data_IF_374085381998
#
_entry.id   IF_374085381998
#
_cell.length_a   1.000
_cell.length_b   1.000
_cell.length_c   1.000
_cell.angle_alpha   90.00
_cell.angle_beta   90.00
_cell.angle_gamma   90.00
#
_symmetry.space_group_name_H-M   'P 1'
#
loop_
_entity.id
_entity.type
_entity.pdbx_description
1 polymer ?
#
# COMPACT_ATOMS: atom_id res chain seq x y z
N UNK A 1 44.28 -28.03 15.69
CA UNK A 1 43.40 -27.30 14.46
C UNK A 1 42.17 -27.46 13.37
N UNK A 2 41.25 -26.73 13.82
CA UNK A 2 39.95 -27.42 13.10
C UNK A 2 39.72 -26.74 12.18
N UNK A 3 39.19 -27.42 11.10
CA UNK A 3 38.58 -27.16 9.97
C UNK A 3 37.48 -26.78 9.75
N UNK A 4 36.62 -25.18 9.67
CA UNK A 4 35.15 -25.06 9.27
C UNK A 4 35.97 -25.28 7.68
N UNK A 5 34.09 -26.02 7.74
CA UNK A 5 33.98 -26.30 6.43
C UNK A 5 32.63 -25.14 5.64
N UNK A 6 32.66 -24.34 5.09
CA UNK A 6 31.12 -23.69 4.51
C UNK A 6 30.08 -24.42 4.39
N UNK A 7 29.09 -24.09 4.45
CA UNK A 7 28.10 -24.68 3.85
C UNK A 7 27.21 -23.67 2.83
N UNK A 8 27.52 -23.89 2.13
CA UNK A 8 26.74 -23.19 0.53
C UNK A 8 25.45 -23.37 0.57
N UNK A 9 24.85 -22.43 0.86
CA UNK A 9 23.55 -22.41 1.02
C UNK A 9 23.01 -22.19 -0.44
N UNK A 10 22.95 -23.24 -1.03
CA UNK A 10 22.38 -22.43 -2.62
C UNK A 10 20.58 -22.53 -2.07
N UNK A 11 20.26 -21.10 -2.14
CA UNK A 11 18.72 -20.93 -2.20
C UNK A 11 18.37 -21.40 -3.59
N UNK A 12 17.69 -22.22 -4.02
CA UNK A 12 16.91 -22.50 -4.66
C UNK A 12 15.27 -21.57 -4.55
N UNK A 13 15.92 -20.26 -6.10
CA UNK A 13 14.57 -20.19 -6.48
C UNK A 13 13.70 -20.29 -7.13
N UNK A 14 12.45 -20.75 -6.21
CA UNK A 14 11.35 -21.24 -6.57
C UNK A 14 10.48 -20.57 -7.45
N UNK A 15 10.27 -19.84 -8.81
CA UNK A 15 9.54 -18.88 -9.31
C UNK A 15 8.27 -20.31 -9.69
N UNK A 16 7.51 -20.25 -8.91
CA UNK A 16 6.18 -20.73 -9.40
C UNK A 16 5.97 -20.43 -10.76
N UNK A 17 6.51 -21.59 -11.52
CA UNK A 17 5.81 -20.71 -12.68
C UNK A 17 4.56 -21.26 -13.24
N UNK A 18 3.40 -20.47 -13.25
CA UNK A 18 1.97 -20.61 -13.61
C UNK A 18 2.12 -22.19 -14.75
N UNK A 19 1.53 -22.73 -13.78
CA UNK A 19 1.71 -24.37 -15.09
C UNK A 19 0.96 -24.01 -16.37
N UNK A 20 1.62 -23.51 -16.83
CA UNK A 20 1.14 -23.95 -18.48
C UNK A 20 1.00 -25.33 -18.76
N UNK A 21 -0.49 -25.84 -18.91
CA UNK A 21 -0.28 -27.22 -19.52
C UNK A 21 0.13 -27.63 -20.62
N UNK A 22 0.45 -28.91 -20.96
CA UNK A 22 0.42 -28.73 -22.23
C UNK A 22 -1.10 -29.25 -23.30
N UNK A 23 -0.80 -28.65 -23.92
CA UNK A 23 -1.54 -28.61 -25.25
C UNK A 23 -1.52 -28.70 -26.33
N UNK A 24 -2.64 -29.19 -27.53
CA UNK A 24 -1.92 -29.45 -28.62
C UNK A 24 -2.37 -28.51 -29.50
N UNK A 25 -1.76 -27.85 -29.91
CA UNK A 25 -1.75 -26.51 -31.25
C UNK A 25 -2.13 -27.32 -32.81
N UNK A 26 -2.69 -26.52 -33.36
CA UNK A 26 -2.98 -26.71 -34.58
C UNK A 26 -2.48 -25.58 -35.71
N UNK A 27 -2.01 -26.12 -36.81
CA UNK A 27 -1.90 -25.04 -38.31
C UNK A 27 -3.16 -25.23 -39.12
N UNK A 28 -3.19 -24.37 -39.87
CA UNK A 28 -4.32 -24.61 -41.16
C UNK A 28 -4.30 -25.61 -41.90
N UNK A 29 -2.97 -26.59 -42.34
CA UNK A 29 -2.91 -27.13 -42.85
C UNK A 29 -3.36 -28.88 -41.98
N UNK A 30 -3.55 -28.00 -40.78
CA UNK A 30 -4.09 -29.80 -39.82
C UNK A 30 -2.54 -30.62 -39.26
N UNK A 31 -1.49 -29.89 -39.58
CA UNK A 31 -0.24 -30.33 -38.77
C UNK A 31 -0.35 -29.26 -37.38
N UNK A 32 -0.20 -30.50 -36.44
CA UNK A 32 -0.35 -30.51 -35.39
C UNK A 32 1.42 -30.35 -34.52
N UNK A 33 1.06 -29.78 -32.73
CA UNK A 33 2.46 -29.93 -32.05
C UNK A 33 2.03 -29.96 -30.51
N UNK A 34 2.45 -30.47 -29.88
CA UNK A 34 1.84 -30.60 -28.31
C UNK A 34 3.04 -29.84 -27.10
N UNK A 35 2.75 -28.85 -26.84
CA UNK A 35 3.38 -27.93 -26.47
C UNK A 35 3.06 -27.26 -25.13
N UNK A 36 3.46 -26.75 -24.59
CA UNK A 36 3.52 -25.58 -23.53
C UNK A 36 4.22 -23.85 -23.85
N UNK A 37 3.01 -23.56 -23.46
CA UNK A 37 3.46 -22.15 -23.95
C UNK A 37 4.78 -21.30 -23.19
N UNK A 38 5.25 -20.52 -23.29
CA UNK A 38 6.75 -19.69 -22.48
C UNK A 38 6.44 -18.35 -22.44
N UNK A 39 6.70 -17.65 -23.79
CA UNK A 39 6.55 -16.16 -24.04
C UNK A 39 6.25 -16.10 -25.53
N UNK A 40 5.39 -14.92 -25.23
CA UNK A 40 5.32 -14.57 -26.50
C UNK A 40 5.40 -12.60 -26.96
N UNK A 41 6.69 -12.80 -27.64
CA UNK A 41 7.35 -11.44 -28.18
C UNK A 41 6.54 -10.58 -28.71
N UNK A 42 5.54 -9.48 -28.15
CA UNK A 42 5.01 -8.68 -28.83
C UNK A 42 4.87 -8.08 -30.08
N UNK A 43 6.87 -7.66 -30.21
CA UNK A 43 7.33 -7.36 -31.58
C UNK A 43 7.30 -7.92 -32.85
N UNK A 44 7.57 -9.43 -32.78
CA UNK A 44 7.66 -9.72 -34.26
C UNK A 44 6.67 -11.22 -33.97
N UNK A 45 5.78 -11.24 -33.27
CA UNK A 45 4.42 -12.44 -32.69
C UNK A 45 4.99 -13.62 -32.85
N UNK A 46 5.97 -13.62 -32.30
CA UNK A 46 6.89 -15.36 -31.73
C UNK A 46 6.31 -15.58 -30.34
N UNK A 47 5.82 -16.96 -30.67
CA UNK A 47 5.63 -17.79 -29.56
C UNK A 47 7.30 -18.52 -29.48
N UNK A 48 7.10 -18.72 -28.33
CA UNK A 48 7.91 -19.24 -27.59
C UNK A 48 7.70 -20.69 -26.93
N UNK A 49 7.81 -22.23 -27.01
CA UNK A 49 7.08 -22.64 -26.71
C UNK A 49 8.14 -24.42 -26.11
N UNK A 50 7.89 -24.98 -25.35
CA UNK A 50 8.11 -25.90 -25.17
C UNK A 50 7.43 -27.21 -25.04
N UNK A 51 7.99 -28.48 -26.18
CA UNK A 51 7.79 -29.33 -26.56
C UNK A 51 7.69 -30.34 -25.39
N UNK A 52 7.03 -31.43 -25.31
CA UNK A 52 6.89 -33.16 -24.61
C UNK A 52 8.59 -33.04 -24.17
N UNK A 53 9.25 -33.52 -25.20
CA UNK A 53 10.91 -34.26 -25.45
C UNK A 53 11.45 -32.68 -24.20
N UNK A 54 11.22 -31.83 -23.73
CA UNK A 54 11.55 -30.81 -23.42
C UNK A 54 12.36 -29.71 -24.13
N UNK A 55 12.67 -29.57 -25.65
CA UNK A 55 12.83 -28.87 -26.65
C UNK A 55 12.19 -28.17 -26.59
N UNK A 56 12.97 -26.31 -26.90
CA UNK A 56 12.25 -25.03 -26.81
C UNK A 56 12.07 -24.63 -28.37
N UNK A 57 11.06 -24.42 -28.75
CA UNK A 57 11.11 -23.98 -30.17
C UNK A 57 10.42 -22.51 -29.86
N UNK A 58 10.56 -21.94 -31.65
CA UNK A 58 10.09 -20.51 -31.54
C UNK A 58 9.44 -20.60 -32.63
N UNK A 59 7.77 -20.02 -32.76
CA UNK A 59 7.20 -20.10 -33.76
C UNK A 59 6.10 -19.01 -34.28
N UNK A 60 5.84 -18.27 -35.52
CA UNK A 60 4.67 -17.29 -35.52
C UNK A 60 3.90 -17.66 -35.10
N UNK A 61 3.04 -16.90 -34.36
CA UNK A 61 1.57 -16.95 -34.40
C UNK A 61 0.95 -17.20 -35.00
N UNK A 62 0.89 -16.74 -36.44
CA UNK A 62 0.52 -17.21 -37.47
C UNK A 62 0.50 -18.48 -38.16
N UNK A 63 1.45 -19.15 -37.96
CA UNK A 63 1.54 -20.57 -38.12
C UNK A 63 0.61 -21.48 -37.12
N UNK A 64 -0.15 -20.74 -36.60
CA UNK A 64 -1.40 -21.43 -35.74
C UNK A 64 -2.79 -21.62 -35.97
N UNK A 65 -3.52 -22.18 -35.93
CA UNK A 65 -5.04 -21.78 -36.40
C UNK A 65 -5.74 -20.74 -35.65
N UNK A 66 -6.69 -20.14 -36.39
CA UNK A 66 -7.39 -19.05 -35.58
C UNK A 66 -7.80 -18.81 -34.31
N UNK A 67 -8.36 -20.26 -34.09
CA UNK A 67 -8.82 -20.14 -32.52
C UNK A 67 -7.66 -20.81 -31.39
N UNK A 68 -6.22 -20.85 -31.53
CA UNK A 68 -5.18 -21.48 -30.88
C UNK A 68 -4.37 -19.94 -30.75
N UNK A 69 -4.53 -19.29 -32.26
CA UNK A 69 -4.13 -17.48 -32.17
C UNK A 69 -4.66 -16.65 -30.92
N UNK A 70 -6.41 -16.89 -31.05
CA UNK A 70 -7.42 -16.22 -30.03
C UNK A 70 -6.45 -16.72 -28.62
N UNK A 71 -6.26 -18.03 -28.24
CA UNK A 71 -6.28 -18.85 -26.81
C UNK A 71 -4.84 -17.83 -26.72
N UNK A 72 -3.81 -18.27 -27.64
CA UNK A 72 -2.54 -17.57 -26.99
C UNK A 72 -2.55 -16.07 -26.90
N UNK A 73 -3.46 -15.26 -27.46
CA UNK A 73 -3.16 -13.93 -26.86
C UNK A 73 -3.95 -13.86 -25.93
N UNK A 74 -5.26 -14.48 -25.29
CA UNK A 74 -5.37 -14.64 -24.01
C UNK A 74 -4.40 -15.13 -23.10
N UNK A 75 -3.88 -16.21 -22.88
CA UNK A 75 -2.74 -16.37 -22.68
C UNK A 75 -1.71 -15.49 -22.10
N UNK A 76 -1.34 -14.90 -23.07
CA UNK A 76 -0.42 -13.78 -22.97
C UNK A 76 -0.88 -12.93 -22.04
N UNK A 77 -1.77 -12.07 -22.09
CA UNK A 77 -2.61 -11.26 -21.70
C UNK A 77 -2.39 -11.84 -20.34
N UNK A 78 -2.79 -12.59 -19.71
CA UNK A 78 -3.29 -13.40 -17.88
C UNK A 78 -1.80 -13.01 -17.94
N UNK A 79 -0.68 -13.79 -18.35
CA UNK A 79 0.41 -13.74 -18.05
C UNK A 79 1.16 -12.37 -18.11
N UNK A 80 0.74 -11.11 -18.67
CA UNK A 80 1.21 -10.11 -18.09
C UNK A 80 0.34 -9.25 -17.17
N UNK A 81 -0.44 -9.84 -17.07
CA UNK A 81 -1.43 -9.29 -15.92
C UNK A 81 -0.53 -9.62 -14.65
N UNK A 82 -0.70 -10.82 -14.87
CA UNK A 82 -0.11 -11.56 -13.17
C UNK A 82 1.13 -11.08 -13.15
N UNK A 83 2.22 -10.79 -14.37
CA UNK A 83 3.23 -10.35 -13.70
C UNK A 83 3.28 -8.82 -13.43
N UNK A 84 2.30 -8.35 -13.63
CA UNK A 84 2.19 -6.68 -13.28
C UNK A 84 1.51 -6.87 -11.91
N UNK A 85 1.06 -7.55 -11.01
CA UNK A 85 0.96 -8.00 -9.92
C UNK A 85 2.40 -7.48 -9.01
N UNK A 86 2.41 -6.89 -7.68
CA UNK A 86 2.97 -6.54 -7.07
C UNK A 86 3.17 -7.50 -5.48
N UNK A 87 3.97 -8.42 -5.72
CA UNK A 87 4.25 -9.54 -4.80
C UNK A 87 5.33 -9.07 -3.75
N UNK A 88 5.21 -9.78 -2.52
CA UNK A 88 6.20 -9.68 -1.19
C UNK A 88 7.75 -9.44 -1.74
N UNK A 89 8.00 -10.29 -2.57
CA UNK A 89 9.32 -10.67 -2.43
C UNK A 89 9.78 -9.00 -3.34
N UNK A 90 8.86 -8.21 -4.68
CA UNK A 90 9.00 -7.23 -4.41
C UNK A 90 10.19 -6.39 -4.03
N UNK A 91 11.65 -5.56 -4.54
CA UNK A 91 12.29 -4.74 -3.97
C UNK A 91 11.75 -2.90 -4.08
N UNK A 92 11.07 -2.80 -2.87
CA UNK A 92 10.41 -1.53 -3.38
C UNK A 92 10.91 -1.12 -1.75
N UNK A 93 10.64 0.49 -1.86
CA UNK A 93 11.64 1.27 -0.62
C UNK A 93 9.87 2.38 -0.41
N UNK A 94 9.97 2.13 0.73
CA UNK A 94 8.70 3.32 1.05
C UNK A 94 9.14 3.92 2.30
N UNK A 95 8.90 5.41 1.33
CA UNK A 95 8.90 6.39 3.07
C UNK A 95 7.69 7.33 3.54
N UNK A 96 7.56 7.53 4.67
CA UNK A 96 6.70 8.84 4.66
C UNK A 96 7.24 9.68 5.90
N UNK A 97 6.36 10.69 5.68
CA UNK A 97 7.06 11.91 5.93
C UNK A 97 5.71 12.95 6.21
N UNK A 98 5.64 13.58 7.81
CA UNK A 98 4.32 14.11 7.96
C UNK A 98 4.72 15.13 8.50
N UNK A 99 4.93 16.27 7.92
CA UNK A 99 5.61 17.53 7.81
C UNK A 99 4.78 18.69 8.39
N UNK A 100 4.93 19.59 8.80
CA UNK A 100 3.94 20.16 10.00
C UNK A 100 4.08 21.99 9.74
N UNK A 101 3.42 22.80 8.59
CA UNK A 101 3.47 24.40 8.17
C UNK A 101 2.90 24.71 10.14
N UNK A 102 3.43 25.42 10.73
CA UNK A 102 3.18 26.13 11.53
C UNK A 102 2.59 27.54 11.10
N UNK A 103 1.53 28.40 11.12
CA UNK A 103 1.15 30.00 11.11
C UNK A 103 2.27 30.23 12.47
N UNK A 104 3.47 30.67 12.04
CA UNK A 104 3.61 32.03 13.00
C UNK A 104 3.30 33.19 12.44
N UNK A 105 2.16 33.29 13.40
CA UNK A 105 1.51 34.89 13.35
C UNK A 105 2.53 35.39 14.28
N UNK A 106 3.55 36.06 13.15
CA UNK A 106 4.49 37.03 13.05
C UNK A 106 3.85 38.83 14.53
N UNK A 107 3.29 38.18 15.21
CA UNK A 107 3.12 39.33 16.31
C UNK A 107 3.31 38.82 17.86
N UNK A 108 4.58 39.19 18.66
CA UNK A 108 4.55 39.66 19.57
C UNK A 108 3.59 40.99 20.14
N UNK A 109 2.61 39.95 20.77
CA UNK A 109 2.00 40.83 21.76
C UNK A 109 1.72 40.37 22.97
N UNK A 110 2.51 41.55 24.02
CA UNK A 110 2.44 41.05 25.49
C UNK A 110 1.43 41.13 26.25
N UNK A 111 0.33 40.90 25.79
CA UNK A 111 -0.80 40.53 26.31
C UNK A 111 -2.28 39.93 25.94
N UNK A 112 -1.83 38.12 26.05
CA UNK A 112 -3.15 37.37 26.11
C UNK A 112 -2.55 35.90 26.13
N UNK A 113 -2.47 35.38 27.43
CA UNK A 113 -2.19 33.95 27.66
C UNK A 113 -3.58 33.05 27.53
N UNK A 114 -3.98 32.59 26.61
CA UNK A 114 -4.80 31.45 26.26
C UNK A 114 -4.31 31.33 24.29
N UNK A 115 -2.91 30.40 24.05
CA UNK A 115 -3.00 30.39 22.81
C UNK A 115 -3.39 29.27 22.13
N UNK A 116 -4.48 29.01 21.21
CA UNK A 116 -5.18 28.12 20.37
C UNK A 116 -4.37 27.93 19.43
N UNK A 117 -3.09 26.78 19.18
CA UNK A 117 -2.45 26.19 18.72
C UNK A 117 -2.93 25.31 17.75
N UNK A 118 -3.35 25.51 16.33
CA UNK A 118 -3.62 24.72 15.65
C UNK A 118 -2.71 24.49 14.80
N UNK A 119 -2.35 23.67 14.47
CA UNK A 119 -1.45 23.08 13.75
C UNK A 119 -1.91 21.98 12.95
N UNK A 120 -1.11 22.67 11.11
CA UNK A 120 -1.74 21.71 9.92
C UNK A 120 -1.13 20.81 9.59
N UNK A 121 -1.20 19.61 9.38
CA UNK A 121 0.12 18.44 8.51
C UNK A 121 -0.32 17.84 7.42
N UNK A 122 0.71 17.50 6.77
CA UNK A 122 1.12 17.05 5.07
C UNK A 122 1.55 15.92 5.18
N UNK A 123 0.87 15.00 4.96
CA UNK A 123 1.87 13.61 5.16
C UNK A 123 2.25 13.71 3.38
N UNK A 124 3.08 13.19 3.38
CA UNK A 124 3.96 12.71 2.42
C UNK A 124 4.53 10.85 2.32
N UNK A 125 4.19 10.20 1.45
CA UNK A 125 4.29 8.65 1.13
C UNK A 125 5.32 8.84 -0.27
N UNK A 126 5.99 8.67 -0.15
CA UNK A 126 7.44 8.10 -1.20
C UNK A 126 7.62 6.78 -1.77
N UNK A 127 7.25 6.08 -2.54
CA UNK A 127 7.48 4.68 -2.88
C UNK A 127 8.84 4.86 -4.14
N UNK A 128 9.44 3.97 -4.12
CA UNK A 128 10.33 4.56 -5.15
C UNK A 128 10.30 2.15 -5.22
N UNK A 129 10.16 2.05 -6.97
CA UNK A 129 10.13 0.63 -7.38
C UNK A 129 11.64 0.23 -8.01
N UNK A 130 12.48 -0.65 -7.77
CA UNK A 130 13.46 -0.59 -7.80
C UNK A 130 13.66 -2.14 -8.55
N UNK A 131 12.45 -2.36 -9.17
CA UNK A 131 12.21 -3.75 -9.77
C UNK A 131 12.18 -3.18 -11.58
N UNK A 132 12.89 -3.77 -12.37
CA UNK A 132 12.53 -3.57 -13.85
C UNK A 132 11.28 -4.11 -14.46
N UNK A 133 10.20 -3.81 -13.29
CA UNK A 133 8.90 -4.44 -13.82
C UNK A 133 7.99 -3.24 -13.00
N UNK A 134 6.98 -2.40 -14.23
CA UNK A 134 6.09 -2.11 -13.47
C UNK A 134 5.07 -2.82 -12.72
N UNK A 135 4.40 -2.56 -11.80
CA UNK A 135 3.14 -3.16 -10.78
C UNK A 135 1.86 -2.23 -11.05
N UNK A 136 0.19 -2.67 -11.53
CA UNK A 136 -0.19 -1.78 -11.80
C UNK A 136 -1.45 -1.96 -10.87
N UNK A 137 -2.41 -1.27 -10.63
CA UNK A 137 -3.64 -1.05 -9.87
C UNK A 137 -3.29 -1.13 -8.40
N UNK A 138 -2.48 -0.74 -7.52
CA UNK A 138 -1.72 -1.08 -6.43
C UNK A 138 -2.58 0.19 -5.65
N UNK A 139 -2.81 0.40 -4.22
CA UNK A 139 -3.84 1.12 -3.05
C UNK A 139 -2.81 0.78 -2.18
N UNK A 140 -2.45 2.40 -1.93
CA UNK A 140 -1.99 2.99 -0.40
C UNK A 140 -2.75 3.05 0.34
N UNK A 141 -3.26 2.68 1.63
CA UNK A 141 -4.10 3.43 2.21
C UNK A 141 -3.46 4.11 3.71
N UNK A 142 -3.52 5.13 4.25
CA UNK A 142 -2.42 5.94 4.88
C UNK A 142 -3.46 6.17 6.39
N UNK A 143 -3.75 5.74 7.42
CA UNK A 143 -4.34 6.37 8.66
C UNK A 143 -3.12 6.68 9.38
N UNK A 144 -3.76 8.19 10.47
CA UNK A 144 -3.34 8.97 10.89
C UNK A 144 -4.14 9.04 12.41
N UNK A 145 -3.37 9.00 13.17
CA UNK A 145 -4.03 8.79 14.52
C UNK A 145 -3.59 9.98 15.44
N UNK A 146 -4.20 10.28 16.21
CA UNK A 146 -3.78 11.44 17.71
C UNK A 146 -4.84 10.67 18.65
N UNK A 147 -4.10 11.38 19.96
CA UNK A 147 -4.42 10.60 21.01
C UNK A 147 -5.41 11.93 21.64
N UNK A 148 -6.69 11.66 22.19
CA UNK A 148 -7.31 12.79 23.27
C UNK A 148 -7.07 13.24 24.45
N UNK A 149 -6.99 14.57 24.49
CA UNK A 149 -6.35 14.89 25.27
C UNK A 149 -6.93 15.53 26.80
N UNK A 150 -8.13 15.14 26.28
CA UNK A 150 -9.32 15.54 27.68
C UNK A 150 -9.83 13.78 28.31
N UNK A 151 -9.96 12.74 27.26
CA UNK A 151 -10.13 11.51 27.47
C UNK A 151 -8.86 10.20 27.25
N UNK A 152 -8.13 10.78 28.64
CA UNK A 152 -7.43 9.84 28.45
C UNK A 152 -7.62 7.83 27.92
N UNK A 153 -6.54 7.45 27.17
CA UNK A 153 -6.97 6.03 26.69
C UNK A 153 -7.59 6.00 25.23
N UNK A 154 -8.21 7.04 25.06
CA UNK A 154 -9.01 7.31 23.61
C UNK A 154 -8.46 7.87 22.76
N UNK A 155 -8.23 7.60 21.11
CA UNK A 155 -7.74 7.87 20.01
C UNK A 155 -8.89 8.76 18.95
N UNK A 156 -8.36 9.25 18.39
CA UNK A 156 -8.85 9.47 17.23
C UNK A 156 -8.16 9.24 15.89
N UNK A 157 -8.84 8.95 15.16
CA UNK A 157 -8.59 8.71 13.67
C UNK A 157 -9.04 10.63 12.69
N UNK A 158 -7.33 10.78 13.22
CA UNK A 158 -7.25 12.81 11.75
C UNK A 158 -7.35 12.37 10.34
N UNK A 159 -6.81 11.32 9.88
CA UNK A 159 -6.53 11.25 8.46
C UNK A 159 -7.20 9.92 8.29
N UNK A 160 -7.43 9.46 7.14
CA UNK A 160 -7.67 8.08 6.11
C UNK A 160 -8.17 7.84 5.12
N UNK A 161 -6.68 7.92 4.45
CA UNK A 161 -7.12 8.41 2.90
C UNK A 161 -6.57 6.56 2.22
N UNK A 162 -7.05 6.47 1.34
CA UNK A 162 -7.27 5.39 -0.03
C UNK A 162 -6.52 6.30 -0.98
N UNK A 163 -5.68 5.56 -1.65
CA UNK A 163 -4.55 6.45 -3.00
C UNK A 163 -4.50 5.04 -3.96
N UNK A 164 -5.04 5.07 -5.38
CA UNK A 164 -4.80 3.97 -6.27
C UNK A 164 -3.21 4.82 -7.20
N UNK A 165 -2.40 3.96 -7.16
CA UNK A 165 -1.22 4.02 -8.10
C UNK A 165 -0.82 2.97 -8.72
N UNK A 166 -0.05 3.03 -9.85
CA UNK A 166 0.63 2.21 -10.70
C UNK A 166 2.55 2.34 -10.36
N UNK A 167 3.52 1.29 -10.02
CA UNK A 167 4.50 1.23 -9.74
C UNK A 167 5.40 1.27 -10.92
N UNK A 168 5.68 2.52 -11.13
CA UNK A 168 6.11 2.29 -12.91
C UNK A 168 7.86 1.95 -12.55
N UNK A 169 8.85 0.93 -13.39
CA UNK A 169 10.01 0.34 -13.77
C UNK A 169 11.14 1.45 -12.82
N UNK A 170 11.49 1.28 -11.80
CA UNK A 170 12.80 2.16 -11.64
C UNK A 170 12.57 3.82 -11.81
N UNK A 171 11.08 3.83 -11.01
CA UNK A 171 10.32 5.05 -10.90
C UNK A 171 10.19 5.27 -9.50
N UNK A 172 10.37 6.61 -8.68
CA UNK A 172 10.11 6.98 -7.83
C UNK A 172 8.46 7.66 -8.18
N UNK A 173 7.93 7.21 -6.94
CA UNK A 173 6.68 8.56 -6.57
C UNK A 173 6.06 8.79 -5.48
N UNK A 174 5.66 10.42 -5.66
CA UNK A 174 4.86 10.98 -4.26
C UNK A 174 4.13 10.85 -4.25
N UNK A 175 3.39 10.56 -3.14
CA UNK A 175 1.90 10.21 -2.63
C UNK A 175 1.69 11.24 -1.52
N UNK A 176 0.34 12.68 -1.78
CA UNK A 176 0.50 13.06 -1.03
C UNK A 176 -1.31 12.91 -0.36
N UNK A 177 -0.92 12.27 0.28
CA UNK A 177 -2.82 11.58 1.30
C UNK A 177 -3.63 13.13 2.00
N UNK A 178 -4.56 12.72 2.39
CA UNK A 178 -5.38 14.26 2.78
C UNK A 178 -5.02 14.85 4.10
N UNK A 179 -4.46 16.23 3.79
CA UNK A 179 -3.85 17.16 4.77
C UNK A 179 -4.88 16.87 5.87
N UNK A 180 -4.26 17.30 7.49
CA UNK A 180 -5.48 17.09 8.77
C UNK A 180 -4.86 18.12 9.69
N UNK A 181 -5.50 18.92 10.43
CA UNK A 181 -5.44 19.64 11.54
C UNK A 181 -5.60 19.26 12.91
N UNK A 182 -5.32 19.49 13.82
CA UNK A 182 -5.14 19.17 14.81
C UNK A 182 -5.19 20.23 15.83
N UNK A 183 -6.01 20.60 16.71
CA UNK A 183 -5.94 21.55 17.64
C UNK A 183 -5.20 21.33 19.07
N UNK A 184 -4.73 21.82 19.09
CA UNK A 184 -4.30 21.99 21.19
C UNK A 184 -4.98 23.24 21.11
N UNK A 185 -5.43 23.30 23.05
CA UNK A 185 -5.73 23.89 23.90
C UNK A 185 -4.97 24.03 24.99
N UNK A 186 -4.20 24.54 25.32
CA UNK A 186 -3.86 24.86 26.37
C UNK A 186 -4.68 26.00 27.11
N UNK A 187 -5.02 25.91 28.54
CA UNK A 187 -5.67 26.48 29.36
C UNK A 187 -5.03 27.08 30.36
N UNK A 188 -4.18 28.34 29.79
CA UNK A 188 -2.99 28.64 30.99
C UNK A 188 -4.02 29.27 32.77
N UNK A 189 -3.85 28.57 33.67
CA UNK A 189 -4.48 28.84 34.74
C UNK A 189 -3.74 29.24 35.41
N UNK A 190 -4.59 30.91 35.86
CA UNK A 190 -3.70 31.48 37.18
C UNK A 190 -4.50 31.43 38.26
N UNK A 191 -4.13 31.05 39.35
CA UNK A 191 -4.42 31.14 40.75
C UNK A 191 -4.96 30.05 41.46
N UNK A 192 -5.32 29.00 40.84
CA UNK A 192 -6.79 28.07 41.82
C UNK A 192 -6.77 26.79 40.85
N UNK A 193 -5.46 26.46 40.26
CA UNK A 193 -4.86 24.88 39.66
C UNK A 193 -6.01 23.98 38.81
N UNK A 194 -5.85 24.62 37.38
CA UNK A 194 -6.85 23.53 36.53
C UNK A 194 -5.51 23.57 35.09
N UNK A 195 -5.01 22.40 35.38
CA UNK A 195 -4.52 21.53 34.24
C UNK A 195 -5.40 21.00 33.14
N UNK A 196 -5.98 21.35 32.52
CA UNK A 196 -7.00 20.45 31.42
C UNK A 196 -6.25 21.12 29.97
N UNK A 197 -5.74 20.01 29.30
CA UNK A 197 -5.19 20.16 28.22
C UNK A 197 -6.45 19.59 26.82
N UNK A 198 -6.92 19.88 26.64
CA UNK A 198 -7.85 19.49 25.23
C UNK A 198 -7.31 19.99 24.03
N UNK A 199 -8.60 18.98 23.37
CA UNK A 199 -7.66 18.74 21.71
C UNK A 199 -7.02 17.18 21.74
N UNK A 200 -6.31 17.55 20.33
CA UNK A 200 -5.45 15.73 19.70
C UNK A 200 -4.15 16.31 19.79
N UNK A 201 -3.11 15.29 20.21
CA UNK A 201 -2.39 15.17 20.05
C UNK A 201 -1.70 14.25 19.03
N UNK A 202 -0.92 14.47 18.27
CA UNK A 202 -0.36 13.48 16.90
C UNK A 202 0.38 12.11 17.89
N UNK A 203 -0.30 11.08 17.82
CA UNK A 203 -0.21 9.91 18.39
C UNK A 203 0.64 8.98 17.10
N UNK A 204 0.37 8.52 15.83
CA UNK A 204 1.07 7.94 14.87
C UNK A 204 0.32 8.04 13.73
N UNK A 205 0.82 6.98 13.06
CA UNK A 205 0.47 6.48 11.72
C UNK A 205 0.26 5.00 11.63
N UNK A 206 -0.41 4.69 10.76
CA UNK A 206 -0.39 2.99 9.86
C UNK A 206 -0.95 3.23 8.70
N UNK A 207 0.35 2.22 7.57
CA UNK A 207 0.15 2.07 6.68
C UNK A 207 0.02 1.04 5.91
N UNK A 208 -0.79 0.69 4.90
CA UNK A 208 -0.47 -0.55 4.09
C UNK A 208 -0.45 -0.23 2.18
N UNK A 209 0.24 -0.94 2.25
CA UNK A 209 -0.08 -1.05 0.55
C UNK A 209 -0.53 -2.20 -0.24
N UNK A 210 -1.62 -2.86 -1.05
CA UNK A 210 -2.41 -3.50 -1.12
C UNK A 210 -2.01 -3.51 -2.90
N UNK A 211 -1.62 -4.65 -3.40
CA UNK A 211 -2.01 -5.03 -5.21
C UNK A 211 -3.25 -4.60 -5.28
N UNK A 212 -3.08 -5.16 -6.90
CA UNK A 212 -4.45 -5.41 -7.79
C UNK A 212 -5.19 -6.55 -7.13
N UNK A 213 -4.68 -7.19 -6.26
CA UNK A 213 -5.64 -8.66 -6.24
C UNK A 213 -5.81 -8.13 -4.37
N UNK A 214 -5.80 -7.11 -3.64
CA UNK A 214 -6.40 -6.79 -2.61
C UNK A 214 -5.19 -7.34 -1.38
N UNK A 215 -4.41 -8.17 -1.70
CA UNK A 215 -3.10 -8.50 -0.84
C UNK A 215 -2.08 -7.72 -0.40
N UNK A 216 -2.04 -7.22 0.97
CA UNK A 216 -1.22 -6.61 1.83
C UNK A 216 0.23 -7.13 1.47
N UNK A 217 0.93 -6.14 0.58
CA UNK A 217 2.53 -6.37 0.26
C UNK A 217 3.60 -6.00 1.52
N UNK A 218 3.02 -4.95 2.14
CA UNK A 218 3.76 -4.02 2.76
C UNK A 218 2.86 -3.26 3.75
N UNK A 219 3.33 -3.00 4.98
CA UNK A 219 2.89 -2.52 6.17
C UNK A 219 4.16 -1.70 7.05
N UNK A 220 3.32 -0.61 6.98
CA UNK A 220 4.55 0.41 8.13
C UNK A 220 3.84 0.89 8.84
N UNK A 221 3.86 1.13 10.54
CA UNK A 221 3.19 1.46 11.31
C UNK A 221 4.61 2.72 12.47
N UNK A 222 4.29 3.41 12.85
CA UNK A 222 4.58 3.90 14.00
C UNK A 222 4.62 3.31 15.22
N UNK A 223 3.56 2.29 15.41
CA UNK A 223 3.34 1.54 17.16
C UNK A 223 2.79 0.37 16.17
N UNK A 224 3.39 -0.76 16.60
CA UNK A 224 2.59 -2.15 15.81
C UNK A 224 1.88 -2.77 16.43
N UNK A 225 0.67 -2.07 17.04
CA UNK A 225 -0.50 -2.52 18.08
C UNK A 225 -1.50 -1.77 16.40
N UNK A 226 -0.99 -0.69 15.91
CA UNK A 226 -2.37 -0.20 14.80
C UNK A 226 -2.45 -1.34 13.79
N UNK A 227 -1.16 -2.14 13.42
CA UNK A 227 -1.21 -3.20 12.03
C UNK A 227 -2.07 -4.34 12.65
N UNK A 228 -2.18 -4.39 14.02
CA UNK A 228 -2.91 -5.66 14.74
C UNK A 228 -4.58 -5.33 14.35
N UNK A 229 -5.21 -4.18 14.18
CA UNK A 229 -6.50 -4.01 14.58
C UNK A 229 -7.01 -4.25 13.11
N UNK A 230 -8.05 -5.23 13.16
CA UNK A 230 -9.07 -5.34 11.73
C UNK A 230 -10.04 -3.70 11.39
N UNK A 231 -9.88 -2.95 12.06
CA UNK A 231 -10.16 -1.60 11.93
C UNK A 231 -9.33 -0.88 11.01
N UNK A 232 -8.14 -1.24 10.87
CA UNK A 232 -7.12 -0.53 10.23
C UNK A 232 -7.83 -0.02 8.18
N UNK A 233 -8.22 -0.78 7.85
CA UNK A 233 -8.88 -0.91 6.59
C UNK A 233 -10.59 -0.49 6.31
N UNK A 234 -11.06 -0.26 7.37
CA UNK A 234 -12.32 0.31 7.58
C UNK A 234 -12.44 1.72 8.15
N UNK A 235 -11.36 1.79 8.98
CA UNK A 235 -11.65 3.19 9.65
C UNK A 235 -12.29 4.46 8.75
N UNK A 236 -12.89 5.53 9.53
CA UNK A 236 -12.67 6.76 9.09
C UNK A 236 -12.64 7.91 9.48
N UNK A 237 -12.10 8.35 8.97
CA UNK A 237 -11.84 10.11 9.84
C UNK A 237 -12.61 10.36 10.30
N UNK A 238 -12.69 11.06 11.50
CA UNK A 238 -13.36 11.49 13.01
C UNK A 238 -13.60 10.24 13.67
N UNK A 239 -13.48 9.21 13.83
CA UNK A 239 -13.76 7.76 14.47
C UNK A 239 -13.01 8.20 15.40
N UNK A 240 -13.54 7.58 16.86
CA UNK A 240 -12.65 7.25 18.15
C UNK A 240 -12.62 5.79 18.52
N UNK A 241 -11.49 5.48 18.83
CA UNK A 241 -11.16 4.26 19.88
C UNK A 241 -10.61 4.50 20.92
N UNK A 242 -10.05 3.45 21.37
CA UNK A 242 -9.37 2.90 22.52
C UNK A 242 -8.23 3.15 21.76
N UNK A 243 -7.12 3.39 23.15
CA UNK A 243 -5.48 3.27 23.14
C UNK A 243 -4.65 2.19 22.51
N UNK A 244 -5.61 0.75 22.36
CA UNK A 244 -5.37 -0.31 21.70
C UNK A 244 -5.56 -0.27 20.01
N UNK A 245 -6.32 0.82 19.46
CA UNK A 245 -7.11 0.39 18.29
C UNK A 245 -8.05 -0.92 18.15
N UNK A 246 -8.67 -1.46 19.05
CA UNK A 246 -9.36 -3.01 19.15
C UNK A 246 -11.05 -2.37 18.99
N UNK A 247 -11.26 -1.09 19.55
CA UNK A 247 -12.91 -1.03 19.99
C UNK A 247 -12.94 0.50 19.42
N UNK A 248 -14.28 0.73 18.54
CA UNK A 248 -14.52 1.68 18.38
C UNK A 248 -15.72 2.60 19.59
N UNK A 249 -15.43 3.39 19.93
CA UNK A 249 -15.74 3.89 21.28
C UNK A 249 -17.24 4.87 20.23
N UNK A 250 -18.13 5.37 20.52
CA UNK A 250 -19.19 6.35 20.64
C UNK A 250 -18.47 7.63 20.95
N UNK A 251 -18.62 8.29 19.71
CA UNK A 251 -18.10 10.00 20.21
C UNK A 251 -19.25 10.18 21.11
N UNK A 252 -19.11 11.20 22.03
CA UNK A 252 -19.80 11.24 23.31
C UNK A 252 -20.78 12.46 22.55
N UNK A 253 -20.65 13.14 21.56
CA UNK A 253 -21.76 14.39 21.21
C UNK A 253 -22.45 14.07 19.38
N UNK A 254 -23.27 13.51 19.76
CA UNK A 254 -24.47 13.85 19.29
C UNK A 254 -26.03 13.77 19.60
N UNK A 255 -25.91 14.60 20.75
CA UNK A 255 -27.34 14.41 21.68
C UNK A 255 -27.10 15.76 22.35
N UNK A 256 -28.11 16.75 21.32
CA UNK A 256 -28.60 18.29 21.44
C UNK A 256 -29.62 18.33 20.32
N UNK A 257 -30.76 18.04 20.43
CA UNK A 257 -32.36 18.28 20.12
C UNK A 257 -32.23 19.43 20.90
N UNK A 258 -31.84 20.91 20.12
CA UNK A 258 -32.62 22.17 20.88
C UNK A 258 -33.68 21.94 19.65
N UNK A 259 -34.60 21.78 20.08
CA UNK A 259 -35.77 21.73 19.83
C UNK A 259 -36.43 23.40 20.05
N UNK A 260 -36.17 24.61 19.85
CA UNK A 260 -37.23 25.16 20.05
C UNK A 260 -37.73 26.07 18.70
#
# INVERSE_FOLDING_TARGET
>A
MSRVVPFLLLFSISISFVHAEFRTFTNDFGDSVEAKLIELKKEDSIIRMQLRNGRKIDAKLSAFSQSDQKYIRKWWGEVVAERQILHKQARIDVEIKIDTKTRSSGHSSWYSESDDKTKIFYPEVTIENNESQTFKGNELRLVIFADDMRYKGQMKVVSASSIKTDLKEREEIVLEPDAFRLRHYEYDSNYFNYDYEYGYKYSGYAMTLKNSKGEVIYEDATKDKFLKSKHLYSCKKGQIFDEDFKRRLKSSGSSSSYAN
#
